data_IF_809960856338
#
_entry.id   IF_809960856338
#
_cell.length_a   1.000
_cell.length_b   1.000
_cell.length_c   1.000
_cell.angle_alpha   90.00
_cell.angle_beta   90.00
_cell.angle_gamma   90.00
#
_symmetry.space_group_name_H-M   'P 1'
#
loop_
_entity.id
_entity.type
_entity.pdbx_description
1 polymer ?
#
# COMPACT_ATOMS: atom_id res chain seq x y z
N UNK A 1 18.95 8.76 2.29
CA UNK A 1 19.02 7.02 2.81
C UNK A 1 18.20 6.80 3.18
N UNK A 2 17.56 7.20 4.69
CA UNK A 2 16.64 6.51 5.00
C UNK A 2 14.87 6.68 4.48
N UNK A 3 14.70 7.35 3.54
CA UNK A 3 14.09 7.93 2.48
C UNK A 3 13.20 6.84 1.82
N UNK A 4 14.52 6.20 1.00
CA UNK A 4 14.07 5.22 -0.01
C UNK A 4 13.74 3.93 0.72
N UNK A 5 14.58 3.60 1.93
CA UNK A 5 13.86 2.55 2.48
C UNK A 5 12.27 2.56 3.04
N UNK A 6 11.66 3.87 3.29
CA UNK A 6 9.94 4.20 3.68
C UNK A 6 9.78 3.44 2.46
N UNK A 7 10.27 4.37 1.36
CA UNK A 7 8.95 3.41 0.06
C UNK A 7 8.80 2.37 0.01
N UNK A 8 10.36 1.52 0.02
CA UNK A 8 10.48 0.06 -0.34
C UNK A 8 9.25 -0.37 0.63
N UNK A 9 9.84 -0.09 2.20
CA UNK A 9 9.06 -0.78 3.25
C UNK A 9 7.27 -0.95 3.04
N UNK A 10 6.74 0.45 2.83
CA UNK A 10 5.42 0.53 2.20
C UNK A 10 5.03 -0.01 1.07
N UNK A 11 5.69 -0.22 0.01
CA UNK A 11 5.45 -1.08 -1.00
C UNK A 11 5.51 -2.40 -0.58
N UNK A 12 6.09 -3.09 0.17
CA UNK A 12 6.35 -4.31 0.30
C UNK A 12 4.94 -4.88 1.17
N UNK A 13 4.88 -4.03 2.09
CA UNK A 13 3.68 -4.18 3.04
C UNK A 13 2.54 -3.92 2.47
N UNK A 14 2.10 -3.12 1.58
CA UNK A 14 0.99 -2.57 0.93
C UNK A 14 0.64 -3.92 -0.31
N UNK A 15 2.06 -4.64 -0.84
CA UNK A 15 1.94 -6.08 -1.53
C UNK A 15 1.86 -6.72 -0.71
N UNK A 16 1.89 -7.33 0.53
CA UNK A 16 1.66 -8.66 1.66
C UNK A 16 -0.11 -8.06 1.81
N UNK A 17 -0.25 -7.01 2.00
CA UNK A 17 -1.95 -6.56 2.36
C UNK A 17 -2.60 -7.11 0.99
N UNK A 18 -2.14 -6.63 -0.15
CA UNK A 18 -2.79 -7.07 -1.57
C UNK A 18 -3.50 -8.57 -1.49
N UNK A 19 -1.84 -8.76 -1.24
CA UNK A 19 -2.04 -10.58 -1.93
C UNK A 19 -3.25 -11.25 -0.97
N UNK A 20 -2.74 -10.91 0.48
CA UNK A 20 -3.78 -11.05 1.46
C UNK A 20 -5.24 -11.25 1.22
N UNK A 21 -5.82 -9.75 0.79
CA UNK A 21 -7.08 -9.41 0.60
C UNK A 21 -7.41 -10.22 -1.07
N UNK A 22 -6.43 -10.60 -1.56
CA UNK A 22 -7.02 -11.19 -2.86
C UNK A 22 -7.12 -12.45 -2.30
N UNK A 23 -6.19 -12.91 -1.22
CA UNK A 23 -6.23 -14.87 -1.37
C UNK A 23 -7.96 -14.66 0.07
N UNK A 24 -8.11 -14.17 0.34
CA UNK A 24 -9.66 -13.82 0.96
C UNK A 24 -10.63 -13.80 0.32
N UNK A 25 -10.42 -13.11 -0.48
CA UNK A 25 -11.56 -12.98 -2.03
C UNK A 25 -11.83 -14.03 -2.55
N UNK A 26 -10.50 -14.99 -2.80
CA UNK A 26 -10.43 -15.91 -3.91
C UNK A 26 -10.86 -17.39 -3.00
N UNK A 27 -10.32 -17.68 -1.26
CA UNK A 27 -10.81 -18.79 -0.81
C UNK A 27 -11.58 -18.67 0.35
N UNK A 28 -12.44 -17.89 0.67
CA UNK A 28 -13.51 -16.83 1.41
C UNK A 28 -14.65 -16.19 0.86
N UNK A 29 -14.90 -16.11 -0.40
CA UNK A 29 -15.73 -15.42 -0.81
C UNK A 29 -17.17 -15.13 -0.39
N UNK A 30 -17.64 -16.42 -0.09
CA UNK A 30 -18.86 -17.03 0.49
C UNK A 30 -19.41 -16.11 1.82
N UNK A 31 -18.15 -16.16 2.62
CA UNK A 31 -18.10 -15.42 4.00
C UNK A 31 -18.00 -14.41 4.07
N UNK A 32 -19.21 -13.45 4.57
CA UNK A 32 -19.51 -11.65 4.62
C UNK A 32 -18.24 -11.77 5.40
N UNK A 33 -18.03 -11.95 6.51
CA UNK A 33 -16.63 -11.16 7.24
C UNK A 33 -15.52 -11.45 6.64
N UNK A 34 -14.90 -12.33 5.88
CA UNK A 34 -13.56 -12.39 4.71
C UNK A 34 -13.83 -11.41 3.93
N UNK A 35 -14.84 -11.03 3.51
CA UNK A 35 -15.14 -10.02 2.07
C UNK A 35 -14.95 -8.69 2.55
N UNK A 36 -15.65 -8.72 3.87
CA UNK A 36 -15.14 -7.34 4.60
C UNK A 36 -13.75 -7.05 4.90
N UNK A 37 -13.16 -8.04 5.59
CA UNK A 37 -11.91 -8.30 6.06
C UNK A 37 -11.40 -7.54 4.74
N UNK A 38 -11.32 -8.55 3.49
CA UNK A 38 -10.80 -8.24 2.40
C UNK A 38 -10.51 -7.09 1.58
N UNK A 39 -12.03 -6.51 1.58
CA UNK A 39 -12.13 -4.75 1.02
C UNK A 39 -11.40 -3.65 2.25
N UNK A 40 -11.48 -4.04 3.45
CA UNK A 40 -10.48 -3.45 4.34
C UNK A 40 -9.00 -3.62 3.92
N UNK A 41 -8.48 -4.87 3.45
CA UNK A 41 -6.82 -4.97 3.27
C UNK A 41 -6.86 -4.39 2.03
N UNK A 42 -7.98 -4.23 1.02
CA UNK A 42 -7.63 -3.86 -0.11
C UNK A 42 -7.92 -1.93 -0.25
N UNK A 43 -8.03 -1.23 1.12
CA UNK A 43 -8.11 -0.16 0.87
C UNK A 43 -6.65 0.21 1.64
N UNK A 44 -6.43 -0.34 2.75
CA UNK A 44 -5.14 -0.20 3.08
C UNK A 44 -4.17 -0.31 2.23
N UNK A 45 -4.01 -1.86 1.37
CA UNK A 45 -2.54 -1.71 0.67
C UNK A 45 -2.55 -0.38 -0.32
N UNK A 46 -4.43 -0.10 -0.78
CA UNK A 46 -4.19 0.60 -1.63
C UNK A 46 -3.31 2.22 -1.20
N UNK A 47 -3.68 2.52 0.18
CA UNK A 47 -2.66 3.36 0.87
C UNK A 47 -1.81 3.64 1.04
N UNK A 48 -1.54 2.21 1.19
CA UNK A 48 0.20 2.29 1.36
C UNK A 48 1.09 2.39 0.44
N UNK A 49 0.57 1.99 -1.12
CA UNK A 49 1.10 2.21 -2.43
C UNK A 49 1.43 3.85 -2.92
N UNK A 50 -0.05 4.08 -2.56
CA UNK A 50 -0.55 5.57 -2.64
C UNK A 50 0.59 6.67 -1.80
N UNK A 51 1.05 6.42 -0.64
CA UNK A 51 1.94 6.62 0.39
C UNK A 51 3.52 6.55 -0.01
N UNK A 52 3.60 5.15 -0.54
CA UNK A 52 5.01 5.16 -1.62
C UNK A 52 4.76 5.87 -2.80
N UNK A 53 4.05 6.26 -3.46
CA UNK A 53 4.29 6.93 -4.69
C UNK A 53 4.68 8.11 -4.24
N UNK A 54 3.24 8.55 -3.12
CA UNK A 54 4.00 10.38 -3.20
C UNK A 54 5.38 10.52 -2.27
N UNK A 55 5.59 9.42 -1.29
CA UNK A 55 7.12 9.55 -1.06
C UNK A 55 8.33 9.53 -2.57
N UNK A 56 8.23 8.76 -3.29
CA UNK A 56 8.70 8.59 -4.37
C UNK A 56 8.89 10.01 -5.51
N UNK A 57 7.54 10.30 -5.61
CA UNK A 57 7.96 11.42 -6.64
C UNK A 57 8.30 12.86 -5.28
N UNK A 58 8.32 12.73 -3.88
CA UNK A 58 9.00 13.79 -3.21
C UNK A 58 10.22 14.04 -3.43
N UNK A 59 10.78 12.72 -3.73
CA UNK A 59 12.25 12.79 -3.99
C UNK A 59 12.62 12.79 -4.83
N UNK A 60 11.85 12.17 -6.12
CA UNK A 60 12.80 12.79 -7.39
C UNK A 60 12.32 14.12 -8.22
N UNK A 61 11.04 14.86 -7.29
CA UNK A 61 10.81 15.88 -7.63
C UNK A 61 10.79 16.93 -6.39
N UNK A 62 12.13 17.06 -6.02
CA UNK A 62 12.07 18.32 -4.82
C UNK A 62 11.71 19.74 -5.66
N UNK A 63 10.63 19.83 -5.18
CA UNK A 63 9.98 21.20 -5.90
C UNK A 63 11.41 21.94 -5.12
N UNK A 64 12.09 22.57 -6.03
CA UNK A 64 12.85 23.94 -5.19
C UNK A 64 12.14 24.37 -4.24
N UNK A 65 12.36 23.79 -2.96
CA UNK A 65 11.87 24.92 -2.31
C UNK A 65 13.23 26.01 -2.17
N UNK A 66 12.74 27.01 -2.79
CA UNK A 66 13.47 28.54 -2.82
C UNK A 66 13.62 28.67 -1.45
N UNK A 67 14.34 29.07 -1.18
CA UNK A 67 14.96 29.78 0.23
C UNK A 67 13.73 31.09 0.69
#
# INVERSE_FOLDING_TARGET
MKRIENVILLKVIGSFELIAALAMLYFFMDEVPAVIGAVILLGLSANSFYQAHKCYLRQYHPHKTEE
#
